data_IF_822522494418
#
_entry.id   IF_822522494418
#
_cell.length_a   1.000
_cell.length_b   1.000
_cell.length_c   1.000
_cell.angle_alpha   90.00
_cell.angle_beta   90.00
_cell.angle_gamma   90.00
#
_symmetry.space_group_name_H-M   'P 1'
#
loop_
_entity.id
_entity.type
_entity.pdbx_description
1 polymer ?
#
# COMPACT_ATOMS: atom_id res chain seq x y z
N UNK A 1 -8.64 0.70 -15.68
CA UNK A 1 -8.94 1.46 -17.12
C UNK A 1 -8.74 2.76 -16.75
N UNK A 2 -9.14 3.74 -16.05
CA UNK A 2 -8.99 4.82 -15.65
C UNK A 2 -7.71 5.07 -15.66
N UNK A 3 -6.91 5.00 -15.30
CA UNK A 3 -4.87 5.00 -15.35
C UNK A 3 -4.95 5.08 -16.95
N UNK A 4 -5.36 3.65 -17.71
CA UNK A 4 -4.90 3.79 -19.28
C UNK A 4 -5.56 5.39 -19.91
N UNK A 5 -6.47 5.38 -19.42
CA UNK A 5 -7.29 6.84 -20.33
C UNK A 5 -6.47 8.17 -20.10
N UNK A 6 -6.39 8.22 -18.32
CA UNK A 6 -5.23 9.49 -18.06
C UNK A 6 -4.24 9.53 -18.82
N UNK A 7 -3.48 8.39 -19.15
CA UNK A 7 -1.94 8.15 -20.09
C UNK A 7 -2.18 8.58 -21.29
N UNK A 8 -3.39 7.93 -22.17
CA UNK A 8 -3.43 8.65 -23.38
C UNK A 8 -3.75 10.28 -23.67
N UNK A 9 -4.69 10.72 -22.81
CA UNK A 9 -5.11 12.13 -22.57
C UNK A 9 -3.52 12.85 -22.12
N UNK A 10 -2.91 12.35 -21.10
CA UNK A 10 -1.63 13.12 -21.08
C UNK A 10 -0.83 13.03 -22.33
N UNK A 11 -1.03 12.12 -22.95
CA UNK A 11 0.29 11.84 -24.15
C UNK A 11 -0.14 12.76 -25.10
N UNK A 12 -1.70 12.84 -25.28
CA UNK A 12 -2.24 13.67 -26.49
C UNK A 12 -2.23 15.25 -26.08
N UNK A 13 -2.28 15.53 -24.67
CA UNK A 13 -2.19 17.00 -24.49
C UNK A 13 -0.64 17.43 -24.15
N UNK A 14 0.07 16.84 -23.85
CA UNK A 14 1.42 17.24 -24.08
C UNK A 14 1.98 17.17 -25.30
N UNK A 15 1.50 16.28 -26.00
CA UNK A 15 2.03 15.90 -27.56
C UNK A 15 1.81 17.05 -28.15
N UNK A 16 0.47 17.11 -28.63
CA UNK A 16 -0.29 18.55 -29.23
C UNK A 16 0.42 19.90 -28.70
N UNK A 17 0.44 20.27 -27.37
CA UNK A 17 0.87 21.21 -26.96
C UNK A 17 2.47 21.79 -27.64
N UNK A 18 3.21 20.38 -27.58
CA UNK A 18 4.63 20.54 -27.93
C UNK A 18 4.77 20.76 -29.32
N UNK A 19 4.12 20.44 -30.16
CA UNK A 19 3.49 20.28 -31.75
C UNK A 19 3.40 21.57 -31.80
N UNK A 20 2.24 22.39 -31.07
CA UNK A 20 1.80 23.69 -31.30
C UNK A 20 3.27 24.48 -30.83
N UNK A 21 3.87 24.71 -29.74
CA UNK A 21 5.27 25.38 -29.19
C UNK A 21 6.17 25.36 -30.51
N UNK A 22 6.53 24.17 -30.66
CA UNK A 22 7.34 23.76 -31.94
C UNK A 22 6.95 24.77 -33.09
N UNK A 23 5.56 24.96 -33.41
CA UNK A 23 5.54 25.46 -35.51
C UNK A 23 5.39 26.64 -34.85
N UNK A 24 5.30 27.49 -33.79
CA UNK A 24 5.17 28.66 -33.60
C UNK A 24 6.84 29.44 -32.85
N UNK A 25 7.89 28.50 -32.39
CA UNK A 25 8.95 29.23 -32.20
C UNK A 25 9.93 27.37 -32.31
N UNK A 26 10.32 27.23 -33.37
CA UNK A 26 11.09 26.52 -33.69
C UNK A 26 12.52 26.45 -32.64
N UNK A 27 12.88 27.20 -32.35
CA UNK A 27 13.89 27.65 -30.97
C UNK A 27 13.41 27.08 -30.21
N UNK A 28 12.01 26.93 -29.86
CA UNK A 28 11.69 26.24 -28.51
C UNK A 28 12.50 25.36 -27.48
N UNK A 29 13.13 25.25 -26.75
CA UNK A 29 13.95 24.18 -25.90
C UNK A 29 15.20 24.37 -26.82
N UNK A 30 15.72 25.11 -27.29
CA UNK A 30 16.85 24.80 -28.07
C UNK A 30 17.73 24.01 -27.32
N UNK A 31 18.14 24.21 -25.76
CA UNK A 31 18.90 23.54 -24.93
C UNK A 31 19.16 21.80 -24.93
N UNK A 32 17.62 21.70 -25.64
CA UNK A 32 17.49 20.21 -25.78
C UNK A 32 17.69 19.74 -27.04
N UNK A 33 18.49 20.15 -27.99
CA UNK A 33 18.59 20.03 -29.27
C UNK A 33 20.09 19.53 -29.60
N UNK A 34 20.73 18.81 -30.32
CA UNK A 34 22.37 18.84 -30.29
C UNK A 34 22.85 20.04 -30.53
N UNK A 35 24.59 19.51 -29.64
CA UNK A 35 25.38 21.15 -29.20
C UNK A 35 25.61 21.76 -30.75
N UNK A 36 25.60 21.19 -31.67
CA UNK A 36 26.16 21.45 -33.02
C UNK A 36 25.15 22.33 -33.32
N UNK A 37 23.96 22.58 -33.44
CA UNK A 37 22.82 23.30 -33.72
C UNK A 37 22.36 24.06 -32.72
N UNK A 38 22.54 24.02 -31.59
CA UNK A 38 22.90 24.85 -30.60
C UNK A 38 23.85 26.47 -30.56
N UNK A 39 25.23 25.52 -30.75
CA UNK A 39 26.04 26.63 -31.24
C UNK A 39 25.80 27.53 -32.96
N UNK A 40 25.45 27.20 -33.85
CA UNK A 40 25.11 27.28 -34.87
C UNK A 40 23.97 28.48 -34.75
N UNK A 41 23.34 28.28 -33.99
CA UNK A 41 21.74 28.92 -33.86
C UNK A 41 22.09 30.14 -33.07
N UNK A 42 23.12 30.09 -31.71
CA UNK A 42 23.46 31.27 -31.09
C UNK A 42 24.25 32.48 -32.11
N UNK A 43 24.36 31.93 -33.03
CA UNK A 43 25.90 32.86 -33.98
C UNK A 43 24.40 33.31 -34.78
N UNK A 44 23.25 33.06 -35.51
CA UNK A 44 22.40 33.52 -36.26
C UNK A 44 21.95 35.25 -35.46
N UNK A 45 22.08 36.54 -36.77
CA UNK A 45 20.88 37.37 -36.25
C UNK A 45 20.20 37.49 -35.86
N UNK A 46 18.83 36.68 -36.63
CA UNK A 46 17.14 36.16 -35.68
C UNK A 46 17.55 35.99 -34.31
N UNK A 47 18.83 35.15 -33.81
CA UNK A 47 18.35 34.31 -32.45
C UNK A 47 20.02 35.05 -31.80
N UNK A 48 20.53 36.26 -32.26
CA UNK A 48 21.19 36.81 -31.33
C UNK A 48 20.92 37.47 -30.44
N UNK A 49 20.04 37.85 -30.41
CA UNK A 49 18.95 38.91 -29.30
C UNK A 49 18.12 38.18 -28.31
N UNK A 50 18.41 36.53 -28.06
CA UNK A 50 17.33 35.83 -27.02
C UNK A 50 18.17 35.06 -26.13
N UNK A 51 19.22 35.74 -25.78
CA UNK A 51 20.07 35.67 -24.60
C UNK A 51 20.51 33.41 -24.64
N UNK A 52 20.55 33.04 -25.79
CA UNK A 52 20.96 31.80 -26.12
C UNK A 52 21.91 31.96 -25.50
N UNK A 53 22.33 31.18 -24.35
CA UNK A 53 23.87 30.81 -24.10
C UNK A 53 23.91 29.00 -23.35
N UNK A 54 25.21 28.68 -23.48
CA UNK A 54 25.26 27.34 -22.94
C UNK A 54 24.71 27.40 -21.28
N UNK A 55 23.62 27.05 -20.79
CA UNK A 55 23.53 27.35 -19.30
C UNK A 55 24.48 25.59 -18.68
N UNK A 56 25.21 26.12 -17.57
CA UNK A 56 25.23 24.95 -17.02
C UNK A 56 24.17 24.12 -16.24
N UNK A 57 24.41 22.78 -15.84
CA UNK A 57 23.47 22.09 -15.29
C UNK A 57 22.50 22.63 -14.57
N UNK A 58 23.55 23.34 -13.38
CA UNK A 58 22.71 23.63 -12.10
C UNK A 58 21.35 24.69 -12.93
N UNK A 59 22.13 25.98 -13.61
CA UNK A 59 21.05 26.55 -14.04
C UNK A 59 20.01 25.96 -15.43
N UNK A 60 20.28 25.01 -16.08
CA UNK A 60 19.32 24.19 -16.23
C UNK A 60 18.16 23.23 -15.53
N UNK A 61 18.79 23.19 -14.24
CA UNK A 61 17.84 22.49 -13.28
C UNK A 61 17.00 23.32 -12.37
N UNK A 62 17.46 24.86 -12.03
CA UNK A 62 16.99 25.38 -11.85
C UNK A 62 15.77 26.02 -12.41
N UNK A 63 15.64 25.95 -13.55
CA UNK A 63 15.14 26.56 -14.62
C UNK A 63 13.73 25.41 -14.75
N UNK A 64 13.95 24.44 -14.79
CA UNK A 64 12.94 23.45 -14.89
C UNK A 64 12.27 23.20 -13.33
N UNK A 65 12.64 23.96 -12.09
CA UNK A 65 12.09 23.45 -11.08
C UNK A 65 10.52 23.83 -10.97
N UNK A 66 9.79 25.19 -11.54
CA UNK A 66 8.62 25.43 -11.47
C UNK A 66 7.84 24.09 -12.85
N UNK A 67 8.64 23.67 -13.61
CA UNK A 67 7.63 22.50 -14.25
C UNK A 67 7.58 21.38 -13.23
N UNK A 68 8.38 21.17 -12.97
CA UNK A 68 9.31 19.72 -11.50
C UNK A 68 6.97 20.16 -10.93
N UNK A 69 7.51 20.82 -10.11
CA UNK A 69 6.52 21.52 -8.93
C UNK A 69 4.86 20.85 -9.47
N UNK A 70 4.79 21.88 -10.69
CA UNK A 70 3.29 21.53 -11.67
C UNK A 70 3.48 20.83 -12.26
N UNK A 71 4.50 19.43 -12.44
CA UNK A 71 4.06 17.90 -12.72
C UNK A 71 3.45 17.12 -11.54
N UNK A 72 4.56 17.58 -10.47
CA UNK A 72 4.56 17.11 -9.09
C UNK A 72 2.66 16.98 -8.58
N UNK A 73 2.20 18.19 -8.50
CA UNK A 73 1.22 18.73 -8.65
C UNK A 73 -0.27 18.15 -9.13
N UNK A 74 0.26 17.39 -10.66
CA UNK A 74 -0.73 17.58 -11.58
C UNK A 74 -1.02 15.92 -11.64
N UNK A 75 0.40 15.34 -10.87
CA UNK A 75 0.56 13.57 -11.00
C UNK A 75 -0.30 13.34 -9.59
N UNK A 76 0.16 13.91 -8.35
CA UNK A 76 -0.92 13.74 -7.01
C UNK A 76 -2.30 13.83 -7.54
N UNK A 77 -2.54 14.66 -8.28
CA UNK A 77 -4.04 14.97 -8.75
C UNK A 77 -4.48 13.83 -9.46
N UNK A 78 -3.85 13.22 -10.65
CA UNK A 78 -4.48 12.67 -11.61
C UNK A 78 -4.28 10.79 -10.56
N UNK A 79 -3.22 10.28 -10.21
CA UNK A 79 -3.22 9.36 -8.96
C UNK A 79 -4.21 9.61 -8.19
N UNK A 80 -4.60 10.23 -7.43
CA UNK A 80 -5.94 9.97 -6.41
C UNK A 80 -6.74 9.72 -7.60
N UNK A 81 -7.35 10.39 -8.57
CA UNK A 81 -8.49 9.69 -9.59
C UNK A 81 -8.20 8.97 -10.24
N UNK A 82 -7.26 8.17 -10.25
CA UNK A 82 -6.71 6.58 -11.04
C UNK A 82 -6.97 5.76 -10.05
N UNK A 83 -7.24 6.09 -8.73
CA UNK A 83 -7.21 5.19 -7.59
C UNK A 83 -6.33 4.95 -6.48
N UNK A 84 -5.31 5.96 -6.28
CA UNK A 84 -4.12 5.35 -5.65
C UNK A 84 -4.84 5.80 -4.18
N UNK A 85 -4.52 5.11 -3.01
CA UNK A 85 -4.62 5.54 -1.81
C UNK A 85 -3.68 4.62 -1.17
N UNK A 86 -2.42 4.31 -1.54
CA UNK A 86 -1.15 4.16 -1.03
C UNK A 86 0.47 4.64 -1.30
N UNK A 87 1.20 4.77 -0.62
CA UNK A 87 2.72 5.20 -1.59
C UNK A 87 2.97 4.31 -2.61
N UNK A 88 3.07 3.04 -2.86
CA UNK A 88 3.40 2.14 -4.04
C UNK A 88 2.13 2.27 -4.28
N UNK A 89 0.80 2.28 -4.56
CA UNK A 89 -0.32 2.69 -6.00
C UNK A 89 0.09 4.29 -6.33
N UNK A 90 0.59 5.06 -5.35
CA UNK A 90 0.89 6.69 -6.29
C UNK A 90 1.96 6.65 -6.64
N UNK A 91 2.91 5.65 -5.97
CA UNK A 91 4.62 5.63 -6.69
C UNK A 91 4.37 4.73 -8.12
N UNK A 92 3.83 4.05 -8.51
CA UNK A 92 3.78 3.02 -9.86
C UNK A 92 2.97 3.82 -10.77
N UNK A 93 1.77 4.68 -10.55
CA UNK A 93 1.03 5.48 -11.35
C UNK A 93 1.27 6.74 -11.54
N UNK A 94 2.32 6.74 -10.97
CA UNK A 94 2.52 8.34 -11.43
C UNK A 94 4.10 8.24 -12.40
N UNK A 95 4.69 6.82 -11.99
CA UNK A 95 5.95 6.68 -12.62
C UNK A 95 5.53 6.17 -14.10
N UNK A 96 4.39 5.52 -14.18
CA UNK A 96 3.48 5.08 -15.74
C UNK A 96 3.12 5.88 -16.17
N UNK A 97 2.66 7.20 -16.06
CA UNK A 97 2.39 8.16 -16.54
C UNK A 97 3.31 8.78 -17.30
N UNK A 98 4.34 9.25 -15.90
CA UNK A 98 5.34 9.87 -16.37
C UNK A 98 6.24 9.39 -17.41
N UNK A 99 6.65 8.07 -17.91
CA UNK A 99 7.13 6.95 -18.35
C UNK A 99 6.14 7.02 -19.67
N UNK A 100 4.95 7.27 -19.65
CA UNK A 100 4.86 7.26 -20.92
C UNK A 100 4.61 8.71 -21.52
N UNK A 101 4.37 9.35 -20.94
CA UNK A 101 4.43 10.56 -21.46
C UNK A 101 5.86 11.19 -22.44
N UNK A 102 7.01 10.49 -21.48
CA UNK A 102 8.45 10.53 -21.78
C UNK A 102 8.69 10.32 -23.37
N UNK A 103 8.50 8.94 -23.12
CA UNK A 103 8.48 7.89 -24.61
C UNK A 103 7.48 8.58 -25.67
N UNK A 104 6.86 8.50 -25.30
CA UNK A 104 5.82 9.20 -26.21
C UNK A 104 6.46 10.87 -27.03
N UNK A 105 6.85 11.72 -26.06
CA UNK A 105 7.51 12.58 -26.37
C UNK A 105 8.57 12.69 -27.29
N UNK A 106 9.42 11.93 -26.82
CA UNK A 106 11.18 11.60 -27.57
C UNK A 106 10.91 10.80 -28.45
N UNK A 107 10.34 9.82 -28.83
CA UNK A 107 9.46 8.55 -29.73
C UNK A 107 8.97 9.44 -30.76
N UNK A 108 7.76 9.92 -30.44
CA UNK A 108 6.55 9.76 -31.48
C UNK A 108 7.26 11.44 -31.64
N UNK A 109 7.04 12.53 -31.04
CA UNK A 109 7.04 13.89 -31.31
C UNK A 109 8.47 14.49 -32.06
N UNK A 110 9.45 13.54 -30.93
CA UNK A 110 10.90 14.11 -31.74
C UNK A 110 11.41 13.27 -32.76
N UNK A 111 11.59 12.12 -32.57
CA UNK A 111 12.10 11.51 -33.48
C UNK A 111 11.51 10.82 -34.62
N UNK A 112 9.97 10.69 -34.51
CA UNK A 112 9.10 10.83 -35.39
C UNK A 112 8.67 11.79 -35.93
N UNK A 113 7.88 12.78 -35.52
CA UNK A 113 7.85 13.88 -36.32
C UNK A 113 8.75 15.23 -36.52
N UNK A 114 8.90 15.51 -35.34
CA UNK A 114 9.99 16.81 -35.68
C UNK A 114 11.02 16.79 -36.48
N UNK A 115 11.76 15.87 -36.55
CA UNK A 115 12.93 15.37 -36.94
C UNK A 115 12.60 14.56 -39.17
N UNK A 116 11.02 14.46 -39.16
CA UNK A 116 11.12 14.18 -40.13
C UNK A 116 10.02 15.69 -41.38
N UNK A 117 10.07 16.35 -40.27
CA UNK A 117 9.16 17.73 -40.85
C UNK A 117 10.04 18.85 -41.06
N UNK A 118 10.63 18.90 -42.22
CA UNK A 118 11.60 20.13 -42.48
C UNK A 118 11.19 21.49 -42.68
N UNK A 119 9.79 21.29 -42.93
CA UNK A 119 9.01 22.69 -42.28
C UNK A 119 8.79 23.21 -41.37
N UNK A 120 8.99 22.62 -40.35
CA UNK A 120 9.21 23.09 -38.65
C UNK A 120 10.63 23.10 -38.10
N UNK A 121 11.78 22.80 -38.93
CA UNK A 121 13.43 23.23 -38.71
C UNK A 121 13.48 25.12 -38.55
N UNK A 122 14.74 25.07 -37.82
CA UNK A 122 15.04 26.65 -37.22
C UNK A 122 15.68 26.92 -39.05
N UNK A 123 14.78 28.23 -39.42
CA UNK A 123 15.15 28.71 -40.36
C UNK A 123 17.01 29.13 -40.57
N UNK A 124 17.69 28.73 -41.59
CA UNK A 124 19.04 29.53 -41.77
C UNK A 124 20.18 27.94 -41.39
N UNK A 125 19.39 27.35 -41.06
CA UNK A 125 20.17 25.94 -40.72
C UNK A 125 19.91 24.46 -41.93
N UNK A 126 19.75 24.94 -42.51
CA UNK A 126 18.73 23.92 -43.97
C UNK A 126 19.91 23.02 -44.26
N UNK A 127 21.44 24.03 -44.45
CA UNK A 127 22.72 23.58 -44.68
C UNK A 127 23.03 21.98 -43.52
N UNK A 128 22.56 22.28 -42.60
CA UNK A 128 22.67 20.75 -41.12
C UNK A 128 21.60 19.82 -41.67
N UNK A 129 20.66 20.26 -42.36
CA UNK A 129 19.19 19.68 -41.64
C UNK A 129 19.09 18.29 -41.65
N UNK A 130 19.70 17.47 -42.38
CA UNK A 130 19.32 15.81 -42.12
C UNK A 130 19.85 15.09 -40.98
N UNK A 131 21.31 15.54 -41.38
CA UNK A 131 22.16 14.37 -40.32
C UNK A 131 22.10 14.78 -38.56
N UNK A 132 21.43 16.35 -38.58
CA UNK A 132 21.74 16.97 -36.88
C UNK A 132 20.28 16.48 -36.33
N UNK A 133 18.91 16.85 -37.32
CA UNK A 133 17.83 16.76 -37.22
C UNK A 133 17.51 15.11 -36.83
N UNK A 134 18.47 14.49 -37.34
CA UNK A 134 17.76 13.25 -37.51
C UNK A 134 18.50 12.13 -36.33
N UNK A 135 19.39 12.84 -35.84
CA UNK A 135 20.03 12.60 -34.66
C UNK A 135 19.37 12.07 -33.27
N UNK A 136 18.98 10.58 -33.94
CA UNK A 136 17.83 10.17 -32.67
C UNK A 136 18.95 9.52 -31.66
N UNK A 137 20.08 9.35 -31.58
CA UNK A 137 21.04 9.14 -30.36
C UNK A 137 20.75 9.76 -29.56
N UNK A 138 20.88 11.16 -29.85
CA UNK A 138 20.92 12.16 -28.83
C UNK A 138 19.50 12.51 -27.94
N UNK A 139 18.08 12.42 -28.66
CA UNK A 139 17.02 12.58 -27.99
C UNK A 139 16.71 11.18 -27.20
N UNK A 140 17.45 9.94 -27.85
CA UNK A 140 17.01 8.60 -27.08
C UNK A 140 17.76 8.79 -25.68
N UNK A 141 19.69 9.62 -26.02
CA UNK A 141 20.23 9.40 -24.94
C UNK A 141 19.66 10.10 -23.69
N UNK A 142 18.49 11.57 -24.06
CA UNK A 142 18.05 11.82 -22.55
C UNK A 142 16.88 11.60 -22.11
N UNK A 143 16.60 10.14 -22.29
CA UNK A 143 15.70 9.25 -21.65
C UNK A 143 16.37 9.23 -20.16
N UNK A 144 17.21 8.31 -19.96
CA UNK A 144 17.80 7.89 -18.94
C UNK A 144 17.55 9.00 -17.76
N UNK A 145 18.33 10.23 -18.00
CA UNK A 145 18.37 11.44 -16.70
C UNK A 145 17.09 12.15 -16.56
N UNK A 146 16.41 11.66 -17.94
CA UNK A 146 14.54 12.55 -17.80
C UNK A 146 14.10 11.31 -16.85
N UNK A 147 13.87 9.97 -17.02
CA UNK A 147 13.57 8.93 -16.24
C UNK A 147 14.22 8.93 -14.85
N UNK A 148 14.60 9.22 -14.42
CA UNK A 148 15.54 9.73 -13.31
C UNK A 148 14.89 10.27 -12.28
N UNK A 149 14.48 11.64 -13.30
CA UNK A 149 13.68 12.76 -12.81
C UNK A 149 12.20 12.51 -12.35
N UNK A 150 11.86 11.29 -13.33
CA UNK A 150 10.08 10.81 -12.87
C UNK A 150 10.59 10.02 -11.78
N UNK A 151 11.43 9.53 -11.40
CA UNK A 151 11.58 8.56 -10.15
C UNK A 151 11.35 9.36 -8.98
N UNK A 152 12.28 10.53 -8.83
CA UNK A 152 12.47 11.37 -7.82
C UNK A 152 10.67 11.88 -7.67
N UNK A 153 10.28 12.38 -9.24
CA UNK A 153 8.36 12.71 -8.31
C UNK A 153 7.71 11.91 -7.97
N UNK A 154 7.94 10.60 -8.81
CA UNK A 154 6.74 9.63 -8.62
C UNK A 154 7.26 9.43 -6.82
N UNK A 155 8.33 9.18 -6.49
CA UNK A 155 8.60 8.81 -4.76
C UNK A 155 7.72 9.95 -3.91
N UNK A 156 8.16 11.03 -4.79
CA UNK A 156 7.59 12.71 -3.80
C UNK A 156 5.65 12.63 -4.15
N UNK A 157 5.11 11.87 -5.32
CA UNK A 157 3.79 11.85 -5.55
C UNK A 157 3.58 10.49 -4.00
N UNK A 158 4.47 9.65 -4.15
CA UNK A 158 3.80 8.46 -3.17
C UNK A 158 3.40 8.80 -2.23
N UNK A 159 4.80 9.28 -1.72
CA UNK A 159 4.61 10.24 0.08
C UNK A 159 3.40 10.92 -0.05
N UNK A 160 2.93 11.99 -0.58
CA UNK A 160 2.00 13.17 -0.46
C UNK A 160 0.31 11.91 -0.98
N UNK A 161 0.77 10.93 -1.44
CA UNK A 161 -0.71 9.81 -1.65
C UNK A 161 -0.69 9.16 -0.27
N UNK A 162 0.33 8.79 0.28
CA UNK A 162 0.41 8.14 1.60
C UNK A 162 -0.11 8.94 2.70
N UNK A 163 -0.37 10.28 2.83
CA UNK A 163 -0.41 11.07 3.36
C UNK A 163 -1.66 11.91 3.99
N UNK A 164 -2.56 11.94 2.41
CA UNK A 164 -3.50 12.50 2.06
C UNK A 164 -5.19 11.77 2.73
N UNK A 165 -4.93 10.27 3.25
CA UNK A 165 -5.68 9.54 4.32
C UNK A 165 -5.70 10.08 5.53
N UNK A 166 -4.30 10.38 6.01
CA UNK A 166 -4.37 10.82 7.56
C UNK A 166 -4.63 12.53 7.66
N UNK A 167 -4.54 13.06 6.42
CA UNK A 167 -5.24 14.18 6.42
C UNK A 167 -7.35 14.61 6.39
N UNK A 168 -7.55 13.27 5.30
CA UNK A 168 -8.99 13.36 5.52
C UNK A 168 -9.43 12.33 6.61
N UNK A 169 -9.19 12.47 7.40
CA UNK A 169 -9.82 11.61 8.72
C UNK A 169 -11.71 12.14 9.82
N UNK A 170 -11.90 13.57 8.69
CA UNK A 170 -12.74 14.43 8.94
C UNK A 170 -14.39 14.59 7.93
N UNK A 171 -13.80 14.18 6.49
CA UNK A 171 -14.91 14.56 5.36
C UNK A 171 -15.58 12.58 5.42
N UNK A 172 -16.65 12.51 6.11
CA UNK A 172 -17.33 11.59 5.70
C UNK A 172 -18.62 12.37 5.19
N UNK A 173 -18.92 11.11 4.55
CA UNK A 173 -20.19 11.67 3.56
C UNK A 173 -21.23 11.73 4.20
N UNK A 174 -21.94 12.55 3.57
CA UNK A 174 -23.47 12.79 4.75
C UNK A 174 -24.37 11.42 4.66
N UNK A 175 -24.01 10.30 3.79
CA UNK A 175 -24.36 9.34 4.25
C UNK A 175 -23.98 8.48 5.34
N UNK A 176 -23.06 8.60 6.05
CA UNK A 176 -22.32 8.18 7.25
C UNK A 176 -22.76 8.77 8.78
N UNK A 177 -22.95 10.22 8.91
CA UNK A 177 -23.20 10.77 9.69
C UNK A 177 -24.91 10.34 10.40
N UNK A 178 -25.85 9.40 10.23
CA UNK A 178 -26.69 9.10 10.84
C UNK A 178 -25.93 7.67 11.51
N UNK A 179 -24.98 6.76 10.98
CA UNK A 179 -24.36 6.04 11.63
C UNK A 179 -23.09 6.70 13.02
N UNK A 180 -22.60 8.19 12.81
CA UNK A 180 -22.07 8.50 13.88
C UNK A 180 -22.55 8.58 14.51
N UNK A 181 -23.72 9.69 14.56
CA UNK A 181 -24.74 10.03 15.79
C UNK A 181 -25.04 8.84 16.34
N UNK A 182 -25.59 7.53 15.71
CA UNK A 182 -26.58 6.34 16.38
C UNK A 182 -25.16 5.19 17.17
N UNK A 183 -23.56 5.61 16.65
CA UNK A 183 -22.29 5.18 17.59
C UNK A 183 -22.57 6.07 18.67
N UNK A 184 -22.59 7.78 18.69
CA UNK A 184 -22.24 8.09 19.65
C UNK A 184 -23.27 8.25 21.14
N UNK A 185 -24.66 7.97 20.46
CA UNK A 185 -25.61 7.77 21.14
C UNK A 185 -25.72 6.29 21.84
N UNK A 186 -25.37 5.48 21.43
CA UNK A 186 -24.74 4.17 21.74
C UNK A 186 -23.74 4.26 22.87
N UNK A 187 -22.72 4.62 22.63
CA UNK A 187 -21.80 4.74 23.55
C UNK A 187 -21.89 5.62 25.12
N UNK A 188 -22.94 6.78 24.90
CA UNK A 188 -23.39 7.63 26.20
C UNK A 188 -24.75 6.92 26.83
N UNK A 189 -25.70 5.91 26.16
CA UNK A 189 -26.32 5.52 26.19
C UNK A 189 -26.33 4.31 27.04
N UNK A 190 -25.15 3.43 26.56
CA UNK A 190 -25.08 2.19 27.03
C UNK A 190 -23.71 2.34 27.96
N UNK A 191 -23.31 3.67 28.04
CA UNK A 191 -21.94 3.61 28.67
C UNK A 191 -20.71 2.85 28.60
N UNK A 192 -20.57 2.74 27.37
CA UNK A 192 -19.45 2.34 26.51
C UNK A 192 -18.10 2.93 26.86
N UNK A 193 -16.97 2.92 27.48
CA UNK A 193 -16.04 3.26 28.02
C UNK A 193 -15.04 4.01 26.57
N UNK A 194 -15.27 3.33 25.50
CA UNK A 194 -14.46 3.40 24.49
C UNK A 194 -14.69 2.49 23.31
N UNK A 195 -14.70 2.88 22.24
CA UNK A 195 -15.01 2.46 21.02
C UNK A 195 -14.63 2.66 20.11
N UNK A 196 -13.70 1.87 18.88
CA UNK A 196 -13.10 2.14 17.73
C UNK A 196 -14.09 1.35 16.45
N UNK A 197 -14.68 1.92 15.43
CA UNK A 197 -15.81 1.24 14.59
C UNK A 197 -15.04 1.24 13.33
N UNK A 198 -14.34 0.80 12.44
CA UNK A 198 -14.08 0.94 10.52
C UNK A 198 -14.92 -0.13 9.98
N UNK A 199 -15.86 0.51 9.28
CA UNK A 199 -16.53 -0.02 8.07
C UNK A 199 -15.49 -0.50 6.52
N UNK A 200 -15.37 -1.55 6.31
CA UNK A 200 -14.56 -1.71 4.49
C UNK A 200 -15.25 -2.45 3.93
N UNK A 201 -14.80 -1.82 2.54
CA UNK A 201 -15.59 -3.03 0.98
C UNK A 201 -14.09 -3.27 0.91
N UNK A 202 -14.19 -3.83 -0.73
CA UNK A 202 -13.37 -4.06 -1.21
C UNK A 202 -12.43 -3.15 -1.87
N UNK A 203 -12.58 -1.89 -2.41
CA UNK A 203 -12.20 -0.29 -2.37
C UNK A 203 -11.45 -0.08 -1.73
N UNK A 204 -11.90 -0.15 0.00
CA UNK A 204 -11.14 0.45 1.29
C UNK A 204 -12.01 0.47 2.01
N UNK A 205 -12.02 1.43 3.13
CA UNK A 205 -12.26 2.26 3.78
C UNK A 205 -12.99 3.04 3.71
N UNK A 206 -14.43 2.52 3.68
CA UNK A 206 -15.87 3.22 4.04
C UNK A 206 -16.65 4.51 5.32
N UNK A 207 -16.07 4.36 6.44
CA UNK A 207 -16.15 4.51 7.11
C UNK A 207 -14.95 4.05 8.63
N UNK A 208 -15.11 5.30 9.59
CA UNK A 208 -14.14 4.84 10.60
C UNK A 208 -14.17 5.99 11.67
N UNK A 209 -14.52 5.71 12.83
CA UNK A 209 -14.21 6.54 13.76
C UNK A 209 -14.56 5.78 15.38
N UNK A 210 -14.09 6.76 16.62
CA UNK A 210 -13.93 6.77 17.60
C UNK A 210 -14.07 7.31 18.65
N UNK A 211 -14.44 6.25 19.87
CA UNK A 211 -15.39 7.17 20.82
C UNK A 211 -15.30 6.58 22.14
N UNK A 212 -15.84 7.98 23.24
CA UNK A 212 -15.85 7.53 24.57
C UNK A 212 -13.92 7.78 24.86
N UNK A 213 -13.12 6.80 25.59
CA UNK A 213 -11.69 6.63 25.89
C UNK A 213 -10.95 6.54 25.03
N UNK A 214 -11.28 5.57 23.72
CA UNK A 214 -10.33 5.25 22.77
C UNK A 214 -10.65 6.62 21.82
N UNK A 215 -9.27 6.90 21.55
CA UNK A 215 -8.54 8.33 20.81
C UNK A 215 -8.34 7.90 19.51
N UNK A 216 -7.62 7.12 18.87
CA UNK A 216 -7.06 6.49 17.72
C UNK A 216 -7.91 5.48 17.39
N UNK A 217 -7.66 5.18 16.17
CA UNK A 217 -7.90 3.92 15.38
C UNK A 217 -6.98 3.04 16.01
N UNK A 218 -5.54 3.36 16.29
CA UNK A 218 -4.70 2.41 16.59
C UNK A 218 -4.02 2.53 17.91
N UNK A 219 -5.82 2.17 18.74
CA UNK A 219 -5.31 2.10 20.22
C UNK A 219 -5.62 0.12 20.33
N UNK A 220 -5.08 -0.39 21.07
CA UNK A 220 -5.14 -1.54 20.76
C UNK A 220 -6.39 -2.30 21.98
N UNK A 221 -6.96 -3.13 21.71
CA UNK A 221 -8.39 -3.78 22.15
C UNK A 221 -7.80 -5.14 22.25
N UNK A 222 -8.64 -5.62 23.70
CA UNK A 222 -8.14 -7.22 23.63
C UNK A 222 -9.65 -7.93 23.01
N UNK A 223 -9.26 -8.47 21.85
CA UNK A 223 -10.44 -9.10 20.82
C UNK A 223 -10.97 -10.66 21.26
N UNK A 224 -10.18 -10.66 22.60
CA UNK A 224 -10.94 -11.79 23.40
C UNK A 224 -10.89 -13.24 22.25
N UNK A 225 -12.51 -14.00 21.80
CA UNK A 225 -12.51 -15.33 20.96
C UNK A 225 -12.11 -15.02 19.93
N UNK A 226 -12.09 -13.44 19.18
CA UNK A 226 -11.45 -13.08 18.05
C UNK A 226 -10.37 -14.08 17.50
N UNK A 227 -9.47 -13.51 18.48
CA UNK A 227 -8.18 -14.16 18.52
C UNK A 227 -7.99 -15.55 17.93
N UNK A 228 -9.11 -16.43 17.96
CA UNK A 228 -8.94 -18.02 17.52
C UNK A 228 -8.92 -17.98 15.84
N UNK A 229 -9.65 -16.97 15.17
CA UNK A 229 -9.76 -16.76 13.81
C UNK A 229 -8.01 -16.82 13.45
N UNK A 230 -6.95 -15.96 14.12
CA UNK A 230 -5.85 -15.60 13.69
C UNK A 230 -4.76 -17.46 14.07
N UNK A 231 -5.37 -17.93 15.41
CA UNK A 231 -4.76 -19.17 15.69
C UNK A 231 -4.69 -20.13 14.51
N UNK A 232 -6.18 -20.24 14.05
CA UNK A 232 -6.50 -20.97 12.93
C UNK A 232 -6.26 -20.99 11.81
N UNK A 233 -5.68 -19.98 11.29
CA UNK A 233 -5.03 -19.36 10.71
C UNK A 233 -3.61 -19.72 10.26
N UNK A 234 -2.52 -19.28 11.58
CA UNK A 234 -1.40 -20.16 11.97
C UNK A 234 -1.62 -21.54 11.45
N UNK A 235 -2.37 -22.11 11.92
CA UNK A 235 -2.25 -23.57 11.41
C UNK A 235 -2.40 -24.03 10.21
N UNK A 236 -3.34 -23.29 9.51
CA UNK A 236 -4.10 -23.11 8.17
C UNK A 236 -2.70 -23.32 7.78
N UNK A 237 -1.96 -22.18 7.79
CA UNK A 237 -0.47 -21.69 7.42
C UNK A 237 0.68 -23.08 7.63
N UNK A 238 0.79 -23.28 8.19
CA UNK A 238 1.34 -24.69 9.10
C UNK A 238 1.18 -26.41 8.06
N UNK A 239 0.08 -25.83 7.95
CA UNK A 239 -1.06 -27.05 6.93
C UNK A 239 -0.33 -27.16 5.50
N UNK A 240 -0.60 -25.81 4.90
CA UNK A 240 -0.30 -25.34 3.35
C UNK A 240 1.61 -25.32 3.45
N UNK A 241 1.95 -25.07 4.44
CA UNK A 241 3.50 -25.64 4.26
C UNK A 241 4.06 -26.81 4.62
N UNK A 242 2.99 -28.10 4.44
CA UNK A 242 3.42 -29.34 4.84
C UNK A 242 3.81 -29.87 6.15
N UNK A 243 3.94 -28.61 7.18
CA UNK A 243 4.85 -28.76 8.53
C UNK A 243 3.61 -29.70 9.38
N UNK A 244 2.33 -29.82 8.97
CA UNK A 244 1.31 -30.74 10.07
C UNK A 244 0.67 -31.11 9.16
N UNK A 245 -0.26 -32.26 9.31
CA UNK A 245 -1.72 -32.91 8.72
C UNK A 245 -2.63 -32.67 9.77
N UNK A 246 -3.49 -31.63 9.72
CA UNK A 246 -4.85 -31.62 10.03
C UNK A 246 -5.36 -32.65 10.97
N UNK A 247 -5.50 -33.51 9.94
CA UNK A 247 -6.55 -34.75 10.35
C UNK A 247 -5.40 -35.71 10.97
N UNK A 248 -4.19 -35.69 11.25
CA UNK A 248 -3.30 -36.25 12.20
C UNK A 248 -3.72 -36.22 13.63
N UNK A 249 -3.92 -36.81 14.74
CA UNK A 249 -3.72 -36.97 16.08
C UNK A 249 -2.78 -35.95 16.57
N UNK A 250 -3.17 -35.04 17.72
CA UNK A 250 -1.86 -33.89 17.95
C UNK A 250 -0.82 -34.58 18.77
N UNK A 251 -0.93 -35.92 19.32
CA UNK A 251 0.17 -36.41 20.15
C UNK A 251 1.59 -36.03 19.35
N UNK A 252 2.05 -35.94 17.70
CA UNK A 252 3.12 -35.72 17.40
C UNK A 252 3.87 -34.42 17.46
N UNK A 253 2.48 -33.05 17.22
CA UNK A 253 2.80 -32.24 17.53
C UNK A 253 2.65 -30.89 18.60
N UNK A 254 2.67 -31.76 20.08
CA UNK A 254 3.04 -31.21 21.40
C UNK A 254 3.32 -32.28 22.56
N UNK A 255 3.53 -32.20 23.78
CA UNK A 255 3.58 -32.97 24.90
C UNK A 255 2.57 -33.13 25.59
N UNK A 256 2.11 -34.46 25.24
CA UNK A 256 0.96 -35.24 25.36
C UNK A 256 0.56 -34.92 27.12
N UNK A 257 2.10 -35.15 28.18
CA UNK A 257 2.02 -35.32 29.72
C UNK A 257 1.78 -33.87 30.02
N UNK A 258 2.41 -32.90 29.66
CA UNK A 258 2.33 -31.46 29.74
C UNK A 258 1.01 -31.08 29.56
N UNK A 259 0.18 -31.38 28.34
CA UNK A 259 -1.13 -30.86 28.21
C UNK A 259 -2.13 -31.88 29.06
N UNK A 260 -2.26 -33.25 28.79
CA UNK A 260 -3.08 -33.38 29.19
C UNK A 260 -3.40 -34.36 30.63
N UNK A 261 -4.52 -34.21 31.18
CA UNK A 261 -4.61 -35.10 32.35
C UNK A 261 -4.54 -37.04 31.95
N UNK A 262 -4.85 -37.41 30.81
CA UNK A 262 -4.91 -38.72 30.44
C UNK A 262 -3.46 -37.95 29.28
N UNK A 263 -2.48 -38.57 28.92
CA UNK A 263 -2.10 -38.33 27.86
C UNK A 263 -1.94 -39.73 26.65
N UNK A 264 -3.04 -40.50 26.39
CA UNK A 264 -3.28 -40.97 25.53
C UNK A 264 -4.61 -40.41 24.97
N UNK A 265 -5.05 -39.24 25.20
CA UNK A 265 -6.21 -38.61 24.70
C UNK A 265 -5.57 -37.59 23.56
N UNK A 266 -4.19 -37.00 23.42
CA UNK A 266 -3.83 -36.75 22.58
C UNK A 266 -3.65 -37.62 21.33
N UNK A 267 -4.02 -39.35 21.44
CA UNK A 267 -3.85 -40.23 19.97
C UNK A 267 -5.04 -39.82 19.75
N UNK A 268 -6.47 -39.86 20.45
CA UNK A 268 -7.90 -39.66 19.95
C UNK A 268 -8.35 -38.36 19.41
N UNK A 269 -7.80 -37.44 19.73
CA UNK A 269 -7.99 -35.79 19.20
C UNK A 269 -7.15 -35.45 18.29
N UNK A 270 -7.85 -35.24 16.85
CA UNK A 270 -7.44 -34.34 15.65
C UNK A 270 -6.87 -32.98 15.91
N UNK A 271 -6.38 -32.41 15.03
CA UNK A 271 -5.85 -30.77 15.09
C UNK A 271 -7.53 -30.35 14.14
N UNK A 272 -7.99 -31.05 13.15
CA UNK A 272 -9.36 -30.46 12.92
C UNK A 272 -10.52 -30.36 14.18
N UNK A 273 -10.06 -31.43 14.73
CA UNK A 273 -11.47 -31.35 16.13
C UNK A 273 -11.22 -30.40 17.08
N UNK A 274 -9.91 -30.00 17.25
CA UNK A 274 -9.39 -28.96 18.03
C UNK A 274 -9.98 -27.62 17.54
N UNK A 275 -9.79 -27.31 15.98
CA UNK A 275 -10.17 -26.25 15.10
C UNK A 275 -11.87 -26.11 15.20
N UNK A 276 -12.48 -27.13 15.19
CA UNK A 276 -13.76 -27.23 15.05
C UNK A 276 -14.71 -27.47 16.33
N UNK A 277 -13.89 -27.36 17.33
CA UNK A 277 -14.47 -27.91 18.84
C UNK A 277 -15.44 -29.08 18.82
N UNK A 278 -15.36 -30.19 18.23
CA UNK A 278 -15.42 -31.41 18.33
C UNK A 278 -14.75 -32.23 18.89
N UNK A 279 -13.46 -31.94 19.62
CA UNK A 279 -12.61 -32.57 20.15
C UNK A 279 -12.82 -33.51 21.65
N UNK A 280 -14.62 -33.45 22.07
CA UNK A 280 -15.24 -33.92 23.55
C UNK A 280 -14.08 -33.26 24.41
N UNK A 281 -13.03 -32.22 24.61
CA UNK A 281 -12.84 -31.63 25.50
C UNK A 281 -13.77 -30.57 26.46
N UNK A 282 -13.30 -30.30 27.92
CA UNK A 282 -14.59 -29.28 28.61
C UNK A 282 -14.45 -28.47 28.59
N UNK A 283 -15.71 -27.14 28.71
CA UNK A 283 -15.70 -25.78 28.37
C UNK A 283 -14.63 -25.12 29.52
N UNK A 284 -14.31 -25.64 30.32
CA UNK A 284 -13.49 -24.97 31.86
C UNK A 284 -12.21 -25.31 31.97
N UNK A 285 -11.71 -26.49 30.78
CA UNK A 285 -10.77 -26.86 30.96
C UNK A 285 -9.30 -26.20 30.60
N UNK A 286 -8.37 -26.11 31.12
CA UNK A 286 -7.29 -25.70 30.62
C UNK A 286 -5.89 -26.68 30.50
N UNK A 287 -4.71 -26.12 29.75
CA UNK A 287 -3.31 -26.55 29.77
C UNK A 287 -2.98 -27.19 30.72
N UNK A 288 -2.80 -28.38 30.84
CA UNK A 288 -1.96 -29.70 32.05
C UNK A 288 -3.29 -30.16 32.65
N UNK A 289 -4.38 -29.89 32.10
CA UNK A 289 -5.48 -31.04 33.14
C UNK A 289 -6.89 -31.18 32.19
N UNK A 290 -6.32 -31.04 30.38
CA UNK A 290 -7.24 -31.28 29.62
C UNK A 290 -7.51 -32.75 29.45
N UNK A 291 -9.03 -32.92 29.16
CA UNK A 291 -9.36 -34.52 29.40
C UNK A 291 -11.22 -34.61 28.36
N UNK A 292 -10.62 -35.73 27.41
CA UNK A 292 -12.52 -36.14 26.78
C UNK A 292 -13.27 -36.05 27.93
N UNK A 293 -14.47 -35.51 28.29
CA UNK A 293 -15.39 -35.29 29.14
C UNK A 293 -16.75 -35.35 28.25
N UNK A 294 -17.13 -34.92 26.86
CA UNK A 294 -18.03 -35.25 25.86
C UNK A 294 -17.64 -36.22 24.91
N UNK A 295 -18.80 -36.45 23.86
CA UNK A 295 -18.38 -37.27 23.09
C UNK A 295 -17.52 -36.75 22.28
N UNK A 296 -16.43 -37.01 21.19
CA UNK A 296 -15.76 -36.88 20.37
C UNK A 296 -16.14 -36.89 19.31
N UNK A 297 -16.37 -35.80 18.33
CA UNK A 297 -17.76 -35.56 16.93
C UNK A 297 -18.37 -34.36 16.78
N UNK A 298 -18.80 -34.33 18.51
CA UNK A 298 -20.31 -33.69 18.89
C UNK A 298 -19.29 -32.16 19.42
N UNK A 299 -20.10 -31.30 18.68
CA UNK A 299 -19.83 -29.96 19.22
C UNK A 299 -19.52 -29.49 20.65
N UNK A 300 -18.88 -28.60 20.95
CA UNK A 300 -18.92 -28.62 22.39
C UNK A 300 -17.48 -27.15 22.61
N UNK A 301 -18.20 -25.55 22.88
CA UNK A 301 -17.34 -24.63 22.65
C UNK A 301 -16.18 -25.14 23.78
N UNK A 302 -14.81 -24.99 23.27
CA UNK A 302 -13.96 -25.26 24.57
C UNK A 302 -12.63 -24.35 24.06
N UNK A 303 -12.70 -23.06 24.86
CA UNK A 303 -11.55 -21.90 25.07
C UNK A 303 -9.88 -22.97 25.03
N UNK A 304 -9.69 -23.99 25.48
CA UNK A 304 -9.01 -25.05 25.90
C UNK A 304 -7.75 -25.71 24.59
N UNK A 305 -9.04 -25.81 23.37
CA UNK A 305 -9.05 -26.27 22.00
C UNK A 305 -7.98 -25.64 21.57
N UNK A 306 -7.60 -24.08 21.57
CA UNK A 306 -7.45 -23.22 20.91
C UNK A 306 -5.87 -22.68 21.73
N UNK A 307 -5.98 -22.84 22.80
CA UNK A 307 -5.13 -23.14 23.89
C UNK A 307 -4.08 -24.35 23.19
N UNK A 308 -4.59 -25.42 22.95
CA UNK A 308 -3.71 -26.81 22.52
C UNK A 308 -3.23 -26.21 21.08
N UNK A 309 -3.96 -25.86 20.29
CA UNK A 309 -3.82 -25.51 19.06
C UNK A 309 -2.10 -24.32 18.99
N UNK A 310 -2.64 -23.12 19.81
CA UNK A 310 -1.47 -22.46 20.04
C UNK A 310 -0.32 -23.08 20.46
N UNK A 311 0.04 -23.94 21.35
CA UNK A 311 0.97 -24.72 21.63
C UNK A 311 1.34 -25.95 20.53
N UNK A 312 0.68 -25.78 19.56
CA UNK A 312 1.17 -27.43 18.15
C UNK A 312 1.65 -25.98 17.35
N UNK A 313 1.26 -24.77 17.09
CA UNK A 313 2.18 -23.31 15.96
C UNK A 313 3.31 -23.37 16.83
N UNK A 314 3.50 -23.52 18.33
CA UNK A 314 5.05 -22.92 18.96
C UNK A 314 5.90 -24.25 18.33
N UNK A 315 5.25 -25.43 18.70
CA UNK A 315 6.12 -26.34 18.92
C UNK A 315 6.41 -26.78 17.03
N UNK A 316 5.58 -26.14 16.12
CA UNK A 316 6.15 -26.73 14.88
C UNK A 316 6.84 -26.19 14.45
N UNK A 317 6.81 -24.79 14.43
CA UNK A 317 7.57 -23.47 13.93
C UNK A 317 8.49 -23.39 14.52
N UNK A 318 8.92 -23.84 16.01
CA UNK A 318 10.10 -23.52 16.37
C UNK A 318 10.20 -22.34 17.36
N UNK A 319 9.25 -21.43 16.82
CA UNK A 319 9.45 -19.88 17.54
C UNK A 319 8.05 -19.63 18.84
N UNK A 320 7.88 -18.36 19.17
CA UNK A 320 6.88 -18.33 19.98
C UNK A 320 5.61 -17.78 19.50
N UNK A 321 4.92 -18.21 19.56
CA UNK A 321 3.65 -18.20 19.03
C UNK A 321 3.00 -16.77 18.33
N UNK A 322 3.54 -15.69 19.15
CA UNK A 322 3.59 -14.06 19.37
C UNK A 322 4.24 -13.70 17.84
N UNK A 323 5.62 -14.40 18.20
CA UNK A 323 6.34 -14.11 17.08
C UNK A 323 6.07 -14.85 15.58
N UNK A 324 5.66 -16.40 16.09
CA UNK A 324 4.83 -16.43 14.52
C UNK A 324 4.13 -15.87 13.97
N UNK A 325 3.20 -15.33 14.91
CA UNK A 325 1.15 -14.72 14.11
C UNK A 325 2.23 -13.08 13.78
N UNK A 326 3.23 -12.41 14.33
CA UNK A 326 3.98 -10.99 14.32
C UNK A 326 4.57 -11.44 12.37
N UNK A 327 5.06 -12.42 12.52
CA UNK A 327 6.28 -12.60 10.97
C UNK A 327 5.00 -13.53 9.81
N UNK A 328 4.44 -13.79 10.18
CA UNK A 328 3.22 -14.56 9.42
C UNK A 328 2.01 -13.92 8.58
N UNK A 329 1.42 -12.91 9.58
CA UNK A 329 0.12 -12.04 9.86
C UNK A 329 0.65 -10.90 9.75
N UNK A 330 0.92 -10.28 11.13
CA UNK A 330 1.15 -9.09 11.49
C UNK A 330 2.30 -8.04 10.19
N UNK A 331 3.16 -8.08 10.42
CA UNK A 331 4.15 -7.54 9.62
C UNK A 331 3.77 -7.60 8.08
N UNK A 332 3.52 -8.52 7.35
CA UNK A 332 3.30 -8.48 6.03
C UNK A 332 1.94 -8.13 5.60
N UNK A 333 0.67 -7.96 6.56
CA UNK A 333 -0.58 -7.55 6.06
C UNK A 333 -0.36 -5.53 7.04
N UNK A 334 0.64 -5.31 6.92
CA UNK A 334 1.25 -3.63 7.95
C UNK A 334 -0.03 -3.70 9.10
N UNK A 335 -0.23 -4.58 10.03
CA UNK A 335 -0.67 -4.60 11.17
C UNK A 335 -0.10 -4.09 12.39
N UNK A 336 0.48 -2.68 12.48
CA UNK A 336 1.61 -2.40 12.86
C UNK A 336 1.27 -2.32 14.74
N UNK A 337 -0.39 -1.99 14.96
CA UNK A 337 -0.68 -1.85 16.52
C UNK A 337 -1.08 -3.11 16.82
N UNK A 338 -1.18 -4.33 15.98
CA UNK A 338 -1.66 -5.82 16.70
C UNK A 338 -0.59 -6.43 17.45
N UNK A 339 -0.86 -7.10 18.52
CA UNK A 339 0.12 -8.29 19.07
C UNK A 339 -0.51 -9.23 19.75
N UNK A 340 0.37 -10.29 19.48
CA UNK A 340 -0.26 -11.34 21.02
C UNK A 340 0.31 -11.58 21.74
N UNK A 341 1.65 -10.88 22.17
CA UNK A 341 2.49 -10.20 23.46
C UNK A 341 1.30 -9.28 24.20
N UNK A 342 0.78 -10.08 25.83
CA UNK A 342 0.19 -8.69 26.34
C UNK A 342 1.41 -8.02 26.90
N UNK A 343 2.27 -8.17 26.89
CA UNK A 343 3.35 -7.25 27.87
C UNK A 343 3.75 -5.81 26.86
N UNK A 344 3.56 -6.34 25.33
CA UNK A 344 3.41 -5.15 24.12
C UNK A 344 2.94 -4.65 23.86
N UNK A 345 1.55 -5.10 23.88
CA UNK A 345 0.01 -4.33 23.90
C UNK A 345 -0.19 -3.25 24.70
N UNK A 346 0.04 -3.55 26.08
CA UNK A 346 0.25 -2.38 27.39
C UNK A 346 0.94 -1.59 27.72
N UNK A 347 2.09 -1.83 26.90
CA UNK A 347 2.87 -0.75 26.68
C UNK A 347 2.61 0.23 25.47
N UNK A 348 1.91 -0.23 24.32
CA UNK A 348 1.78 0.25 23.45
C UNK A 348 0.26 1.10 23.65
N UNK A 349 -0.30 1.21 24.73
CA UNK A 349 -1.38 2.06 25.56
C UNK A 349 -3.14 0.65 25.17
N UNK A 350 -2.91 -0.06 25.56
CA UNK A 350 -3.73 -1.33 25.72
C UNK A 350 -4.90 -0.87 26.73
N UNK A 351 -6.05 -0.27 26.02
CA UNK A 351 -7.11 0.49 26.70
C UNK A 351 -7.86 -0.90 27.71
N UNK A 352 -8.72 -0.21 29.07
CA UNK A 352 -8.82 -0.77 29.90
C UNK A 352 -9.86 -2.23 29.46
N UNK A 353 -9.82 -3.07 29.67
CA UNK A 353 -11.09 -3.67 29.41
C UNK A 353 -12.18 -4.07 30.55
N UNK A 354 -13.32 -3.68 30.04
CA UNK A 354 -14.72 -3.71 31.11
C UNK A 354 -15.27 -5.04 31.01
N UNK A 355 -16.18 -5.76 31.76
CA UNK A 355 -17.20 -6.60 32.14
C UNK A 355 -18.28 -6.31 31.96
N UNK A 356 -18.74 -6.42 31.16
CA UNK A 356 -20.29 -5.70 30.77
C UNK A 356 -21.33 -6.61 31.53
N UNK A 357 -21.10 -8.00 32.00
CA UNK A 357 -21.76 -8.15 33.39
C UNK A 357 -22.06 -7.55 34.75
N UNK A 358 -20.86 -6.52 34.76
CA UNK A 358 -20.42 -5.65 35.98
C UNK A 358 -21.31 -4.02 36.03
N UNK A 359 -22.16 -4.31 34.35
CA UNK A 359 -22.91 -3.08 34.44
C UNK A 359 -24.04 -2.83 34.83
N UNK A 360 -24.85 -4.77 34.79
CA UNK A 360 -26.00 -4.84 34.90
C UNK A 360 -26.01 -5.49 36.53
N UNK A 361 -25.64 -5.07 37.30
CA UNK A 361 -25.46 -5.11 39.07
C UNK A 361 -25.55 -3.89 39.34
#
# INVERSE_FOLDING_TARGET
MVLAVEIIVCCLIFGIYRVIRIKRDPAYKISNMPEKLQKKVMHMRGYRNRNIRIMTDWEKFVKKLPTLIFWTIALVILTSIAGAKSFSTGFVFALLIWMAVLLFLELVVYCGWYAHTPKVWIKGTEDMAKKTYTNYAHYIGLIPQRALMGIVVAIIVGLVIDMIPRLDNNNYSPKYTEIEDTLKAACDNYMIPGMAVEVVDAEGVLFSGTYGDCKSLDTPFITGSLSKSFTAACIMKLYEGGHLNIDSPVNPYLDAAEVFKNPKDATRITIRQLLNHTSGLGVYQHVGNAKIVGKNGEYTYANVNYDILGLIVEKVSGVSYSDYLTATFFTPLGMTHSSAAYAKAKKDGLITGHNLSLIHI
#
